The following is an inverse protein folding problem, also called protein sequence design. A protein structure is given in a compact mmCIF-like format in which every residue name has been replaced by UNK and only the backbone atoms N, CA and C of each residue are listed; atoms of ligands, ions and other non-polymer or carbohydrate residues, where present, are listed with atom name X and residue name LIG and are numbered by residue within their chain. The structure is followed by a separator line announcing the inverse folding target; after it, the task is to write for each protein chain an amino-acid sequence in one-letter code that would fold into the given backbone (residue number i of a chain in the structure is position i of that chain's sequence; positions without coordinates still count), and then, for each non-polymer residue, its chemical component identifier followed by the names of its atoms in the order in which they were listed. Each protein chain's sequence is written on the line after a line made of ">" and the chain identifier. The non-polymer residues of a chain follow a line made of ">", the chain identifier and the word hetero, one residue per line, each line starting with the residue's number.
data_IF_044803139234
#
_entry.id   IF_044803139234
#
_cell.length_a   1.000
_cell.length_b   1.000
_cell.length_c   1.000
_cell.angle_alpha   90.00
_cell.angle_beta   90.00
_cell.angle_gamma   90.00
#
_symmetry.space_group_name_H-M   'P 1'
#
loop_
_entity.id
_entity.type
_entity.pdbx_description
1 polymer ?
#
# COMPACT_ATOMS: atom_id res chain seq x y z
N UNK A 1 21.13 18.70 -9.71
CA UNK A 1 20.57 18.59 -8.19
C UNK A 1 20.24 16.95 -7.93
N UNK A 2 20.72 16.20 -7.97
CA UNK A 2 20.31 14.95 -7.44
C UNK A 2 20.34 14.18 -6.19
N UNK A 3 18.49 15.28 -5.49
CA UNK A 3 18.40 15.27 -4.07
C UNK A 3 17.48 13.92 -4.48
N UNK A 4 17.47 13.61 -5.31
CA UNK A 4 16.06 12.29 -5.55
C UNK A 4 16.30 11.19 -4.80
N UNK A 5 15.78 10.69 -3.28
CA UNK A 5 15.72 9.17 -3.03
C UNK A 5 15.82 8.31 -3.73
N UNK A 6 16.70 6.84 -3.42
CA UNK A 6 16.59 5.81 -4.12
C UNK A 6 14.88 5.21 -4.71
N UNK A 7 14.74 4.40 -5.63
CA UNK A 7 13.84 4.14 -6.40
C UNK A 7 13.71 2.43 -5.88
N UNK A 8 12.49 2.44 -4.95
CA UNK A 8 12.27 1.13 -4.63
C UNK A 8 10.98 0.65 -5.51
N UNK A 9 11.01 -0.60 -5.99
CA UNK A 9 9.85 -0.91 -6.72
C UNK A 9 9.39 -2.49 -5.99
N UNK A 10 8.44 -2.33 -5.17
CA UNK A 10 7.51 -3.67 -4.35
C UNK A 10 6.73 -4.42 -5.18
N UNK A 11 6.47 -5.93 -5.11
CA UNK A 11 5.51 -6.48 -5.51
C UNK A 11 4.31 -6.60 -5.33
N UNK A 12 3.30 -7.16 -5.94
CA UNK A 12 2.26 -7.05 -4.87
C UNK A 12 1.95 -8.09 -3.81
N UNK A 13 2.67 -9.14 -3.78
CA UNK A 13 2.70 -9.87 -2.43
C UNK A 13 3.50 -8.85 -1.16
N UNK A 14 4.73 -8.32 -1.67
CA UNK A 14 5.46 -7.44 -0.92
C UNK A 14 4.74 -6.68 0.00
N UNK A 15 3.48 -6.23 -1.34
CA UNK A 15 2.60 -4.68 -0.68
C UNK A 15 1.74 -5.22 0.03
N UNK A 16 1.00 -6.00 -0.02
CA UNK A 16 0.57 -7.04 0.86
C UNK A 16 1.17 -7.26 2.33
N UNK A 17 1.89 -7.65 2.53
CA UNK A 17 2.42 -7.63 3.85
C UNK A 17 3.02 -6.51 4.45
N UNK A 18 3.25 -5.62 3.67
CA UNK A 18 4.39 -4.12 3.94
C UNK A 18 2.80 -3.34 4.55
N UNK A 19 1.64 -3.90 4.65
CA UNK A 19 -0.27 -3.57 5.00
C UNK A 19 -0.39 -3.88 6.14
N UNK A 20 -0.01 -5.06 6.05
CA UNK A 20 -1.05 -5.87 6.72
C UNK A 20 -0.37 -7.17 7.97
N UNK A 21 1.38 -6.82 7.71
CA UNK A 21 1.89 -7.79 8.66
C UNK A 21 2.87 -6.81 8.70
N UNK A 22 3.02 -5.79 9.88
CA UNK A 22 3.98 -5.04 10.86
C UNK A 22 4.87 -5.39 10.77
N UNK A 23 5.19 -6.53 11.30
CA UNK A 23 6.41 -7.26 12.04
C UNK A 23 7.48 -7.76 10.45
N UNK A 24 7.00 -7.35 9.30
CA UNK A 24 7.33 -7.84 8.02
C UNK A 24 8.38 -6.55 7.49
N UNK A 25 9.85 -7.51 6.83
CA UNK A 25 11.03 -6.31 5.94
C UNK A 25 10.38 -5.74 5.42
N UNK A 26 8.83 -5.96 4.87
CA UNK A 26 8.00 -4.82 4.03
C UNK A 26 7.52 -3.80 4.16
N UNK A 27 6.89 -4.25 5.60
CA UNK A 27 7.12 -2.78 6.27
C UNK A 27 7.45 -2.05 6.81
N UNK A 28 9.11 -2.49 7.23
CA UNK A 28 9.44 -1.39 7.36
C UNK A 28 10.10 -0.56 5.84
N UNK A 29 10.23 -0.97 4.63
CA UNK A 29 10.27 -0.63 3.41
C UNK A 29 8.82 0.27 3.30
N UNK A 30 7.96 0.31 3.84
CA UNK A 30 6.79 1.12 4.08
C UNK A 30 7.20 2.21 4.55
N UNK A 31 7.96 2.09 5.77
CA UNK A 31 8.48 3.38 6.66
C UNK A 31 9.81 4.04 6.41
N UNK A 32 10.22 3.56 5.60
CA UNK A 32 11.10 3.74 4.87
C UNK A 32 10.99 5.44 3.72
N UNK A 33 9.76 4.47 3.06
CA UNK A 33 9.15 5.40 2.10
C UNK A 33 8.26 6.58 2.85
N UNK A 34 7.72 6.25 3.69
CA UNK A 34 7.02 7.60 4.88
C UNK A 34 8.46 8.63 5.63
N UNK A 35 8.98 8.03 5.66
CA UNK A 35 10.43 8.79 5.87
C UNK A 35 11.06 9.25 4.93
N UNK A 36 10.79 9.34 3.68
CA UNK A 36 11.50 10.25 2.89
C UNK A 36 13.02 9.66 1.98
N UNK A 37 13.26 8.57 2.78
CA UNK A 37 14.62 7.70 2.67
C UNK A 37 14.33 7.12 1.33
N UNK A 38 13.28 6.60 1.04
CA UNK A 38 13.21 5.88 -0.55
C UNK A 38 11.76 6.19 -1.28
N UNK A 39 12.09 6.58 -2.48
CA UNK A 39 10.55 6.21 -3.25
C UNK A 39 10.15 5.20 -3.51
N UNK A 40 8.77 4.84 -2.93
CA UNK A 40 8.11 3.79 -3.27
C UNK A 40 7.62 3.56 -4.24
N UNK A 41 7.62 2.55 -4.99
CA UNK A 41 6.69 2.40 -6.50
C UNK A 41 6.03 0.34 -6.33
N UNK A 42 4.83 0.94 -6.72
CA UNK A 42 4.16 -0.57 -7.19
C UNK A 42 3.31 -0.08 -8.22
N UNK A 43 3.06 -1.44 -8.58
CA UNK A 43 2.33 -1.67 -9.79
C UNK A 43 0.32 -0.76 -9.53
N UNK A 44 0.09 -0.15 -10.43
CA UNK A 44 -1.42 -0.08 -10.57
C UNK A 44 -2.46 -1.06 -10.16
N UNK A 45 -2.73 -2.10 -10.81
CA UNK A 45 -2.91 -3.73 -10.18
C UNK A 45 -2.69 -3.76 -9.04
N UNK A 46 -1.52 -3.52 -8.24
CA UNK A 46 -1.18 -4.45 -7.16
C UNK A 46 -2.43 -3.87 -5.76
N UNK A 47 -3.10 -2.07 -6.61
CA UNK A 47 -3.82 -1.96 -5.25
C UNK A 47 -5.40 -2.80 -5.68
N UNK A 48 -5.71 -3.36 -7.05
CA UNK A 48 -6.86 -4.20 -7.00
C UNK A 48 -6.64 -5.64 -5.78
N UNK A 49 -5.24 -6.36 -5.13
CA UNK A 49 -5.23 -6.80 -4.55
C UNK A 49 -5.72 -6.50 -2.92
N UNK A 50 -5.22 -5.36 -2.59
CA UNK A 50 -5.39 -4.50 -1.22
C UNK A 50 -6.80 -4.62 -1.61
N UNK A 51 -7.64 -3.72 -2.75
CA UNK A 51 -8.72 -3.95 -2.44
C UNK A 51 -9.81 -5.04 -1.98
N UNK A 52 -9.23 -6.34 -2.72
CA UNK A 52 -9.95 -7.46 -2.92
C UNK A 52 -9.99 -8.06 -0.80
N UNK A 53 -8.58 -7.75 -0.65
CA UNK A 53 -8.92 -8.42 0.44
C UNK A 53 -9.37 -7.63 1.67
N UNK A 54 -9.11 -6.22 1.47
CA UNK A 54 -10.23 -5.38 2.23
C UNK A 54 -11.51 -5.71 2.19
N UNK A 55 -12.09 -5.48 1.12
CA UNK A 55 -13.78 -5.83 1.39
C UNK A 55 -13.51 -7.50 1.58
N UNK A 56 -12.98 -8.38 1.61
CA UNK A 56 -13.33 -9.30 1.88
C UNK A 56 -13.18 -9.55 3.30
N UNK A 57 -11.93 -9.26 3.66
CA UNK A 57 -12.07 -9.36 5.40
C UNK A 57 -12.76 -8.43 6.33
N UNK A 58 -12.77 -7.18 5.95
CA UNK A 58 -13.68 -6.55 6.74
C UNK A 58 -14.81 -6.01 6.40
N UNK A 59 -15.95 -7.29 6.96
CA UNK A 59 -17.50 -6.99 6.92
C UNK A 59 -17.92 -7.11 8.20
N UNK A 60 -18.93 -6.77 7.87
CA UNK A 60 -20.24 -6.41 9.41
C UNK A 60 -21.23 -6.85 8.91
N UNK A 61 -22.16 -7.70 8.92
CA UNK A 61 -23.35 -8.57 8.46
C UNK A 61 -23.11 -8.78 7.01
N UNK A 62 -22.09 -9.39 6.86
CA UNK A 62 -21.60 -10.00 5.39
C UNK A 62 -21.20 -8.36 4.52
N UNK A 63 -21.74 -7.00 4.50
CA UNK A 63 -21.58 -6.37 3.91
C UNK A 63 -20.04 -5.39 4.29
N UNK A 64 -19.31 -4.86 3.46
CA UNK A 64 -18.13 -4.22 3.76
C UNK A 64 -18.02 -3.09 4.32
N UNK A 65 -17.03 -3.14 5.12
CA UNK A 65 -17.02 -1.60 6.07
C UNK A 65 -17.26 -0.42 5.10
N UNK A 66 -16.19 -0.69 4.40
CA UNK A 66 -15.44 0.60 4.05
C UNK A 66 -16.44 1.00 1.93
N UNK A 67 -16.83 2.15 1.82
CA UNK A 67 -17.42 2.63 0.82
C UNK A 67 -15.96 2.50 -0.37
N UNK A 68 -16.35 2.68 -1.96
CA UNK A 68 -15.69 2.60 -2.52
C UNK A 68 -15.06 4.23 -2.44
N UNK A 69 -15.61 4.76 -2.28
CA UNK A 69 -14.96 6.45 -2.31
C UNK A 69 -13.72 6.09 -0.72
N UNK A 70 -13.85 5.67 0.49
CA UNK A 70 -13.00 5.47 1.80
C UNK A 70 -12.29 4.97 0.58
N UNK A 71 -12.26 3.77 0.49
CA UNK A 71 -11.07 3.08 -0.02
C UNK A 71 -10.14 3.50 -1.21
N UNK A 72 -10.29 4.66 -2.11
CA UNK A 72 -10.07 5.45 -3.05
C UNK A 72 -9.14 6.33 -1.85
N UNK A 73 -9.48 6.75 -1.13
CA UNK A 73 -8.64 7.92 -0.22
C UNK A 73 -7.64 7.25 0.67
N UNK A 74 -8.02 5.67 0.72
CA UNK A 74 -6.62 4.95 1.81
C UNK A 74 -6.12 4.60 0.65
N UNK A 75 -5.88 4.57 -0.45
CA UNK A 75 -4.81 4.73 -1.76
C UNK A 75 -3.94 5.67 -1.90
N UNK A 76 -5.09 7.04 -1.84
CA UNK A 76 -3.77 8.69 -1.88
C UNK A 76 -3.15 8.58 -0.34
N UNK A 77 -3.70 7.94 0.95
CA UNK A 77 -2.35 8.01 1.76
C UNK A 77 -1.44 7.63 2.22
N UNK A 78 -1.06 6.49 1.42
CA UNK A 78 0.08 5.58 0.99
C UNK A 78 1.28 6.09 0.59
N UNK A 79 2.33 6.56 1.04
CA UNK A 79 4.01 7.07 0.48
C UNK A 79 4.18 5.77 -0.73
N UNK A 80 3.18 5.59 -1.90
CA UNK A 80 3.10 4.95 -2.95
C UNK A 80 3.41 5.53 -3.87
N UNK A 81 3.96 5.64 -5.06
CA UNK A 81 3.50 6.20 -6.51
C UNK A 81 3.56 5.33 -6.94
N UNK A 82 1.80 5.17 -7.54
CA UNK A 82 1.51 4.32 -8.65
C UNK A 82 1.78 4.17 -10.48
N UNK A 83 2.47 3.18 -10.75
CA UNK A 83 2.85 3.58 -11.97
C UNK A 83 2.35 1.85 -12.72
#
# INVERSE_FOLDING_TARGET
>A
MDWRPNGYKISTQGLVKAIFDNNSDEAKVLLKAVAGEIELFADSKSWNAILWLIMNTLKVEGKPVYSGQKLGALKTCLPIVWR
#
